data_IF_576035703453
#
_entry.id   IF_576035703453
#
_cell.length_a   1.000
_cell.length_b   1.000
_cell.length_c   1.000
_cell.angle_alpha   90.00
_cell.angle_beta   90.00
_cell.angle_gamma   90.00
#
_symmetry.space_group_name_H-M   'P 1'
#
loop_
_entity.id
_entity.type
_entity.pdbx_description
1 polymer ?
#
# COMPACT_ATOMS: atom_id res chain seq x y z
N UNK A 1 31.24 -37.18 21.06
CA UNK A 1 29.81 -36.60 19.99
C UNK A 1 29.12 -35.65 20.66
N UNK A 2 29.16 -35.06 21.20
CA UNK A 2 28.94 -33.80 22.11
C UNK A 2 29.44 -32.80 20.82
N UNK A 3 30.35 -32.79 20.73
CA UNK A 3 31.55 -31.33 19.87
C UNK A 3 30.44 -32.09 18.39
N UNK A 4 30.08 -33.04 18.03
CA UNK A 4 28.90 -33.15 16.82
C UNK A 4 27.40 -32.63 16.75
N UNK A 5 27.17 -33.43 18.18
CA UNK A 5 25.91 -32.59 18.40
C UNK A 5 25.90 -30.58 18.64
N UNK A 6 26.73 -30.43 19.09
CA UNK A 6 26.80 -28.52 19.34
C UNK A 6 26.97 -27.94 17.90
N UNK A 7 27.60 -28.50 16.98
CA UNK A 7 27.65 -27.82 15.48
C UNK A 7 26.04 -28.35 14.83
N UNK A 8 25.46 -28.96 15.09
CA UNK A 8 24.04 -29.26 14.25
C UNK A 8 23.19 -28.36 14.61
N UNK A 9 22.98 -28.10 16.27
CA UNK A 9 22.43 -27.11 17.08
C UNK A 9 22.78 -25.68 16.51
N UNK A 10 24.12 -25.11 16.42
CA UNK A 10 24.69 -23.85 15.76
C UNK A 10 23.66 -23.53 14.29
N UNK A 11 23.73 -24.89 13.54
CA UNK A 11 23.24 -24.83 11.85
C UNK A 11 21.85 -24.73 12.18
N UNK A 12 21.00 -24.84 12.59
CA UNK A 12 19.65 -24.43 13.01
C UNK A 12 19.19 -23.14 13.30
N UNK A 13 20.17 -22.54 14.46
CA UNK A 13 19.87 -21.11 14.32
C UNK A 13 19.75 -20.16 13.52
N UNK A 14 21.00 -20.75 12.20
CA UNK A 14 20.84 -19.60 11.21
C UNK A 14 19.90 -20.02 9.78
N UNK A 15 19.01 -20.58 9.90
CA UNK A 15 17.96 -20.58 9.12
C UNK A 15 16.83 -20.41 9.52
N UNK A 16 16.63 -19.78 10.93
CA UNK A 16 15.61 -19.03 11.57
C UNK A 16 15.19 -17.63 10.88
N UNK A 17 15.80 -16.96 10.37
CA UNK A 17 16.01 -15.57 9.71
C UNK A 17 15.27 -15.48 8.63
N UNK A 18 14.12 -16.20 8.83
CA UNK A 18 12.82 -15.66 7.53
C UNK A 18 12.94 -14.49 7.92
N UNK A 19 13.17 -13.29 6.74
CA UNK A 19 13.48 -11.25 6.74
C UNK A 19 11.44 -12.12 6.58
N UNK A 20 10.84 -11.76 7.33
CA UNK A 20 9.58 -11.26 7.27
C UNK A 20 9.21 -10.51 5.80
N UNK A 21 9.16 -10.43 4.85
CA UNK A 21 8.88 -9.90 3.55
C UNK A 21 7.34 -8.93 4.13
N UNK A 22 8.22 -7.51 4.50
CA UNK A 22 7.27 -6.59 4.57
C UNK A 22 6.73 -6.12 3.18
N UNK A 23 5.61 -6.73 3.46
CA UNK A 23 5.19 -6.15 1.76
C UNK A 23 4.56 -4.81 1.48
N UNK A 24 4.94 -4.03 2.18
CA UNK A 24 4.22 -2.59 1.85
C UNK A 24 6.10 -1.71 1.92
N UNK A 25 6.85 -2.36 1.21
CA UNK A 25 8.26 -1.56 0.79
C UNK A 25 7.79 -0.04 0.67
N UNK A 26 6.83 0.08 -0.58
CA UNK A 26 6.94 1.20 -1.00
C UNK A 26 5.09 1.88 -1.28
N UNK A 27 4.70 2.97 -1.14
CA UNK A 27 3.46 3.08 -1.48
C UNK A 27 2.67 2.70 -2.96
N UNK A 28 3.30 2.18 -4.13
CA UNK A 28 2.89 1.68 -5.30
C UNK A 28 3.05 0.05 -4.66
N UNK A 29 3.50 -0.47 -4.22
CA UNK A 29 3.56 -1.92 -3.68
C UNK A 29 2.20 -1.80 -3.02
N UNK A 30 1.60 -1.09 -2.26
CA UNK A 30 0.99 -1.44 -1.06
C UNK A 30 -0.36 -1.20 -2.14
N UNK A 31 -0.50 -0.71 -3.05
CA UNK A 31 -1.81 -0.04 -4.39
C UNK A 31 -1.88 -1.13 -5.14
N UNK A 32 -0.49 -1.73 -5.58
CA UNK A 32 -0.47 -2.68 -6.30
C UNK A 32 -1.52 -4.02 -5.49
N UNK A 33 -1.03 -4.37 -3.89
CA UNK A 33 -1.89 -5.24 -3.40
C UNK A 33 -3.04 -5.04 -2.75
N UNK A 34 -3.14 -3.93 -3.09
CA UNK A 34 -4.40 -3.19 -2.78
C UNK A 34 -5.58 -3.59 -4.06
N UNK A 35 -4.87 -3.35 -4.98
CA UNK A 35 -5.45 -3.23 -6.20
C UNK A 35 -5.57 -5.30 -6.64
N UNK A 36 -4.90 -5.75 -6.33
CA UNK A 36 -5.22 -7.51 -6.51
C UNK A 36 -6.14 -7.87 -5.45
N UNK A 37 -6.06 -7.30 -4.41
CA UNK A 37 -6.77 -8.57 -3.10
C UNK A 37 -8.32 -8.00 -3.67
N UNK A 38 -8.58 -6.45 -4.53
CA UNK A 38 -9.62 -6.30 -4.98
C UNK A 38 -10.27 -7.01 -5.56
N UNK A 39 -9.46 -7.39 -7.15
CA UNK A 39 -9.76 -8.01 -8.67
C UNK A 39 -10.33 -9.68 -8.56
N UNK A 40 -9.29 -10.10 -7.25
CA UNK A 40 -9.11 -11.26 -6.99
C UNK A 40 -9.11 -12.17 -7.78
N UNK A 41 -8.11 -13.67 -6.83
CA UNK A 41 -7.97 -14.72 -8.24
C UNK A 41 -9.23 -15.38 -7.79
N UNK A 42 -9.35 -15.93 -8.81
CA UNK A 42 -10.78 -17.23 -8.79
C UNK A 42 -11.21 -18.17 -8.00
N UNK A 43 -10.34 -18.05 -7.03
CA UNK A 43 -10.11 -19.07 -5.70
C UNK A 43 -10.30 -18.94 -4.28
N UNK A 44 -10.61 -16.99 -4.27
CA UNK A 44 -10.56 -16.94 -3.08
C UNK A 44 -12.26 -16.76 -2.90
N UNK A 45 -12.88 -16.56 -1.19
CA UNK A 45 -13.97 -16.05 -1.19
C UNK A 45 -13.53 -14.45 -0.98
N UNK A 46 -15.09 -13.88 -0.91
CA UNK A 46 -15.38 -12.49 -0.22
C UNK A 46 -14.79 -12.41 1.06
N UNK A 47 -14.63 -13.02 1.91
CA UNK A 47 -14.46 -12.99 3.56
C UNK A 47 -12.75 -13.14 3.53
N UNK A 48 -12.51 -14.05 2.94
CA UNK A 48 -10.71 -13.62 2.46
C UNK A 48 -9.76 -12.83 2.00
N UNK A 49 -10.62 -12.31 0.95
CA UNK A 49 -10.11 -10.98 0.08
C UNK A 49 -10.20 -9.81 0.91
N UNK A 50 -11.42 -9.72 1.83
CA UNK A 50 -11.91 -8.75 2.92
C UNK A 50 -10.33 -9.01 4.27
N UNK A 51 -10.46 -9.98 4.52
CA UNK A 51 -9.29 -9.77 5.33
C UNK A 51 -8.14 -9.47 5.28
N UNK A 52 -7.03 -9.95 3.74
CA UNK A 52 -6.24 -9.35 3.52
C UNK A 52 -6.73 -7.58 3.17
N UNK A 53 -7.72 -7.34 2.76
CA UNK A 53 -8.09 -5.69 2.37
C UNK A 53 -8.00 -4.93 3.78
N UNK A 54 -8.05 -5.62 4.81
CA UNK A 54 -8.44 -4.71 6.11
C UNK A 54 -6.67 -4.77 6.88
N UNK A 55 -5.80 -5.69 6.09
CA UNK A 55 -4.24 -5.72 6.74
C UNK A 55 -3.63 -4.67 6.36
N UNK A 56 -4.20 -4.13 4.49
CA UNK A 56 -3.16 -2.91 4.04
C UNK A 56 -3.31 -1.94 5.01
N UNK A 57 -4.57 -1.91 5.86
CA UNK A 57 -4.53 -0.63 6.73
C UNK A 57 -4.05 -0.99 8.04
N UNK A 58 -2.85 0.40 8.32
CA UNK A 58 -1.98 0.61 9.27
C UNK A 58 -2.84 0.43 10.69
N UNK A 59 -2.71 -0.32 11.51
CA UNK A 59 -3.36 -0.68 12.89
C UNK A 59 -4.15 0.41 13.19
N UNK A 60 -3.56 1.61 13.36
CA UNK A 60 -4.78 2.77 14.02
C UNK A 60 -5.61 3.31 13.18
N UNK A 61 -6.02 2.39 12.24
CA UNK A 61 -6.96 3.11 10.86
C UNK A 61 -7.76 1.95 10.44
N UNK A 62 -7.78 0.42 10.86
CA UNK A 62 -8.15 -0.81 10.61
C UNK A 62 -9.77 -0.31 10.15
N UNK A 63 -10.21 0.49 11.65
CA UNK A 63 -11.94 0.51 11.69
C UNK A 63 -12.17 1.69 9.95
N UNK A 64 -11.40 2.23 9.39
CA UNK A 64 -11.71 2.89 8.06
C UNK A 64 -11.81 1.63 6.51
N UNK A 65 -11.20 0.51 7.28
CA UNK A 65 -11.47 -0.56 5.82
C UNK A 65 -12.38 -1.15 6.13
N UNK A 66 -13.55 -0.36 6.22
CA UNK A 66 -15.40 -1.22 5.88
C UNK A 66 -15.69 -2.46 4.94
N UNK A 67 -16.82 -3.16 5.32
CA UNK A 67 -16.82 -4.30 4.25
C UNK A 67 -17.48 -3.84 3.48
N UNK A 68 -18.67 -2.50 3.48
CA UNK A 68 -19.00 -2.10 2.56
C UNK A 68 -18.43 -1.21 1.71
N UNK A 69 -17.58 -0.45 2.02
CA UNK A 69 -16.40 -0.14 1.23
C UNK A 69 -15.16 -1.17 0.29
N UNK A 70 -15.28 -1.89 0.70
CA UNK A 70 -14.75 -3.13 0.44
C UNK A 70 -15.46 -3.49 -0.87
N UNK A 71 -16.69 -3.84 -0.76
CA UNK A 71 -17.32 -4.16 -1.54
C UNK A 71 -17.69 -3.21 -3.01
N UNK A 72 -18.10 -1.80 -2.18
CA UNK A 72 -17.83 -1.09 -3.26
C UNK A 72 -16.72 -0.54 -4.14
N UNK A 73 -15.56 -1.02 -3.59
CA UNK A 73 -14.86 -0.58 -4.37
C UNK A 73 -14.12 -2.21 -5.51
N UNK A 74 -14.58 -3.41 -4.50
CA UNK A 74 -14.22 -4.76 -5.75
C UNK A 74 -15.29 -4.56 -6.64
N UNK A 75 -16.58 -4.27 -6.57
CA UNK A 75 -17.71 -3.72 -7.94
C UNK A 75 -16.68 -3.09 -9.02
N UNK A 76 -16.25 -1.74 -8.05
CA UNK A 76 -15.34 -0.93 -9.22
C UNK A 76 -14.71 -1.81 -10.20
N UNK A 77 -13.73 -1.91 -9.61
CA UNK A 77 -12.78 -2.81 -10.25
C UNK A 77 -12.60 -3.83 -11.22
N UNK A 78 -13.63 -4.96 -11.06
CA UNK A 78 -14.26 -6.14 -12.04
C UNK A 78 -13.59 -6.12 -12.73
N UNK A 79 -13.36 -5.97 -14.14
CA UNK A 79 -12.69 -6.03 -15.84
C UNK A 79 -12.15 -4.63 -15.92
N UNK A 80 -11.26 -3.96 -15.40
CA UNK A 80 -10.72 -2.72 -15.71
C UNK A 80 -9.03 -2.86 -14.89
N UNK A 81 -8.08 -2.66 -16.24
CA UNK A 81 -6.88 -2.20 -16.40
C UNK A 81 -6.85 -0.92 -14.95
N UNK A 82 -5.45 -1.53 -14.18
CA UNK A 82 -5.45 -0.24 -13.34
C UNK A 82 -3.96 0.49 -13.91
N UNK A 83 -4.05 1.96 -14.23
CA UNK A 83 -2.38 2.51 -13.83
C UNK A 83 -2.17 3.42 -12.60
N UNK A 84 -1.31 3.35 -12.74
CA UNK A 84 -0.86 3.88 -11.00
C UNK A 84 -0.18 5.29 -11.14
N UNK A 85 0.04 6.45 -10.49
CA UNK A 85 0.80 7.11 -10.71
C UNK A 85 0.70 7.58 -8.82
N UNK A 86 2.10 8.21 -8.57
CA UNK A 86 2.41 8.56 -7.30
C UNK A 86 2.25 10.00 -7.13
N UNK A 87 1.19 10.06 -5.94
CA UNK A 87 1.06 11.81 -5.59
C UNK A 87 1.73 12.05 -4.43
N UNK A 88 2.29 13.19 -4.08
CA UNK A 88 2.06 13.76 -2.82
C UNK A 88 1.06 14.98 -2.35
N UNK A 89 0.37 15.04 -1.71
CA UNK A 89 -0.56 16.25 -1.09
C UNK A 89 0.43 17.28 -0.82
N UNK A 90 0.40 18.43 -1.02
CA UNK A 90 1.41 19.17 0.12
C UNK A 90 0.29 20.46 0.61
N UNK A 91 0.08 20.49 1.75
CA UNK A 91 -0.30 22.05 1.60
C UNK A 91 0.72 23.06 2.78
N UNK A 92 0.29 23.99 1.63
CA UNK A 92 1.44 25.65 1.93
C UNK A 92 0.50 26.31 3.28
N UNK A 93 1.37 27.07 4.23
CA UNK A 93 0.86 27.85 5.03
C UNK A 93 0.05 28.89 4.82
N UNK A 94 -0.37 29.32 3.53
CA UNK A 94 -1.57 29.99 2.91
C UNK A 94 -3.07 29.14 2.34
N UNK A 95 -3.07 28.26 3.07
CA UNK A 95 -4.26 27.47 2.73
C UNK A 95 -4.11 26.47 1.32
N UNK A 96 -3.41 27.19 0.21
CA UNK A 96 -3.21 26.31 -0.80
C UNK A 96 -2.82 24.97 -1.14
N UNK A 97 -3.10 24.16 -1.82
CA UNK A 97 -3.28 22.57 -1.68
C UNK A 97 -2.75 22.54 -3.15
N UNK A 98 -1.14 21.94 -3.41
CA UNK A 98 -0.89 21.32 -4.83
C UNK A 98 -0.71 19.71 -4.36
N UNK A 99 -0.90 18.91 -5.40
CA UNK A 99 -0.72 17.52 -5.55
C UNK A 99 0.77 17.44 -6.96
N UNK A 100 1.85 16.52 -5.96
CA UNK A 100 2.99 16.77 -6.88
C UNK A 100 3.15 15.45 -7.21
N UNK A 101 2.89 15.03 -8.72
CA UNK A 101 3.27 13.58 -9.17
C UNK A 101 4.67 12.98 -9.77
N UNK A 102 5.11 11.89 -9.17
CA UNK A 102 6.30 11.56 -9.04
C UNK A 102 6.12 10.23 -10.41
N UNK A 103 7.87 10.22 -11.32
CA UNK A 103 8.05 8.92 -11.66
C UNK A 103 9.48 7.90 -10.63
N UNK A 104 9.33 7.12 -10.72
CA UNK A 104 10.55 6.35 -10.24
C UNK A 104 11.76 6.69 -11.50
N UNK A 105 12.92 6.85 -11.14
CA UNK A 105 14.36 6.67 -11.69
C UNK A 105 14.87 5.52 -12.25
N UNK A 106 14.52 5.01 -13.34
CA UNK A 106 14.81 3.56 -13.75
C UNK A 106 16.35 2.97 -13.37
N UNK A 107 16.99 3.25 -13.30
CA UNK A 107 18.48 2.70 -12.79
C UNK A 107 19.13 3.24 -11.37
N UNK A 108 18.07 3.99 -10.46
CA UNK A 108 18.52 4.39 -9.34
C UNK A 108 17.23 4.21 -8.32
N UNK A 109 17.08 4.40 -7.12
CA UNK A 109 16.45 4.06 -5.87
C UNK A 109 16.05 5.85 -5.93
N UNK A 110 15.50 6.61 -6.74
CA UNK A 110 15.11 7.49 -6.42
C UNK A 110 13.89 8.27 -7.23
N UNK A 111 13.44 9.50 -6.64
CA UNK A 111 11.79 9.63 -7.75
C UNK A 111 11.85 11.05 -8.22
N UNK A 112 11.48 11.34 -9.30
CA UNK A 112 12.13 12.57 -9.76
C UNK A 112 10.33 12.96 -10.22
N UNK A 113 9.92 14.32 -10.11
CA UNK A 113 9.08 15.45 -10.05
C UNK A 113 8.41 15.05 -11.81
N UNK A 114 7.14 14.31 -11.88
CA UNK A 114 6.88 14.19 -13.49
C UNK A 114 5.94 15.85 -13.53
N UNK A 115 5.27 16.42 -13.03
CA UNK A 115 3.81 17.47 -12.98
C UNK A 115 3.88 17.47 -11.21
N UNK A 116 3.17 18.79 -11.22
CA UNK A 116 2.68 19.91 -10.46
C UNK A 116 1.44 20.42 -10.22
N UNK A 117 0.41 20.07 -9.75
CA UNK A 117 -0.88 20.38 -10.05
C UNK A 117 -1.59 21.42 -8.85
N UNK A 118 -1.60 22.46 -9.00
CA UNK A 118 -2.87 23.22 -7.98
C UNK A 118 -4.13 22.58 -8.03
N UNK A 119 -4.48 22.01 -6.67
CA UNK A 119 -6.12 21.70 -6.15
C UNK A 119 -6.61 22.56 -6.40
N UNK A 120 -7.75 22.65 -7.32
CA UNK A 120 -9.35 24.07 -7.30
C UNK A 120 -9.47 23.76 -6.29
N UNK A 121 -10.15 24.73 -5.19
CA UNK A 121 -10.81 25.29 -3.99
C UNK A 121 -12.12 24.45 -4.21
N UNK A 122 -12.88 24.03 -5.07
CA UNK A 122 -14.15 23.28 -5.09
C UNK A 122 -13.76 21.96 -4.58
N UNK A 123 -12.79 21.45 -4.88
CA UNK A 123 -12.56 19.83 -4.55
C UNK A 123 -11.20 20.13 -2.82
N UNK A 124 -10.48 21.07 -2.45
CA UNK A 124 -9.70 21.38 -1.28
C UNK A 124 -11.09 20.34 -0.69
N UNK A 125 -12.15 20.58 -0.28
CA UNK A 125 -13.06 20.05 0.99
C UNK A 125 -12.78 18.78 0.89
N UNK A 126 -12.23 17.47 -0.41
CA UNK A 126 -12.38 16.38 -0.34
C UNK A 126 -10.98 15.93 0.79
N UNK A 127 -10.35 16.71 1.17
CA UNK A 127 -9.28 16.46 2.06
C UNK A 127 -9.27 17.02 3.21
N UNK A 128 -9.99 17.79 4.09
CA UNK A 128 -9.67 18.42 5.24
C UNK A 128 -9.73 17.39 6.42
N UNK A 129 -10.36 16.20 6.13
CA UNK A 129 -10.25 15.17 7.19
C UNK A 129 -8.92 14.56 6.89
N UNK A 130 -8.14 14.41 5.78
CA UNK A 130 -6.88 13.56 5.72
C UNK A 130 -5.34 14.16 7.09
N UNK A 131 -5.93 15.31 7.82
CA UNK A 131 -4.50 16.04 8.12
C UNK A 131 -4.97 15.66 10.27
N UNK A 132 -5.66 15.21 10.57
CA UNK A 132 -5.98 14.95 11.85
C UNK A 132 -5.37 13.42 12.56
#
# INVERSE_FOLDING_TARGET
MLKKIMIMMLLFIVAGCQRQENLQETPIHTSIQLFSTLTGNLVQTDDESYKEYVELFHDLFKEKATYEKFLGLKNMTGSTGVSYSNFVMMQLDNGEMILVSFVPWPEEDRYEIYDIYLVPDSVKYYFEDIQN
#
